data_IF_392199552890
#
_entry.id   IF_392199552890
#
_cell.length_a   1.000
_cell.length_b   1.000
_cell.length_c   1.000
_cell.angle_alpha   90.00
_cell.angle_beta   90.00
_cell.angle_gamma   90.00
#
_symmetry.space_group_name_H-M   'P 1'
#
loop_
_entity.id
_entity.type
_entity.pdbx_description
1 polymer ?
#
# COMPACT_ATOMS: atom_id res chain seq x y z
N UNK A 1 -9.72 20.76 2.47
CA UNK A 1 -11.05 20.48 3.26
C UNK A 1 -10.70 19.46 3.98
N UNK A 2 -10.01 19.67 5.54
CA UNK A 2 -9.49 18.57 6.15
C UNK A 2 -10.64 17.74 6.19
N UNK A 3 -10.23 16.22 5.78
CA UNK A 3 -10.91 15.56 6.42
C UNK A 3 -11.15 14.98 7.74
N UNK A 4 -12.06 15.03 8.37
CA UNK A 4 -12.60 15.03 9.65
C UNK A 4 -12.22 13.09 10.10
N UNK A 5 -11.21 12.93 9.26
CA UNK A 5 -10.94 11.58 9.33
C UNK A 5 -11.07 9.98 9.95
N UNK A 6 -11.59 9.13 9.75
CA UNK A 6 -11.36 7.69 10.25
C UNK A 6 -9.70 7.11 10.28
N UNK A 7 -9.37 7.08 11.64
CA UNK A 7 -8.20 6.00 11.62
C UNK A 7 -7.70 5.66 10.14
N UNK A 8 -6.59 5.41 9.42
CA UNK A 8 -6.48 5.16 8.49
C UNK A 8 -6.18 3.23 8.85
N UNK A 9 -6.70 2.35 7.73
CA UNK A 9 -6.37 0.98 8.17
C UNK A 9 -5.11 0.88 7.58
N UNK A 10 -4.09 -0.23 8.30
CA UNK A 10 -2.76 -0.80 7.87
C UNK A 10 -3.15 -1.67 7.37
N UNK A 11 -2.55 -2.08 5.95
CA UNK A 11 -2.60 -3.12 5.33
C UNK A 11 -1.43 -3.80 4.44
N UNK A 12 -0.57 -4.93 5.10
CA UNK A 12 0.19 -5.45 4.60
C UNK A 12 -0.25 -6.56 3.36
N UNK A 13 1.11 -6.17 2.39
CA UNK A 13 0.62 -6.94 0.94
C UNK A 13 2.10 -7.54 0.89
N UNK A 14 2.17 -8.89 0.77
CA UNK A 14 3.23 -9.79 0.65
C UNK A 14 3.08 -10.07 -1.25
N UNK A 15 4.12 -10.19 -1.43
CA UNK A 15 4.39 -10.58 -3.04
C UNK A 15 3.96 -9.38 -3.82
N UNK A 16 4.15 -7.75 -3.24
CA UNK A 16 3.18 -7.00 -3.44
C UNK A 16 3.80 -6.74 -5.18
N UNK A 17 5.04 -7.29 -5.34
CA UNK A 17 5.20 -6.48 -6.75
C UNK A 17 5.13 -8.12 -7.77
N UNK A 18 4.24 -9.34 -8.04
CA UNK A 18 4.12 -9.42 -8.19
C UNK A 18 2.84 -9.54 -9.35
N UNK A 19 2.19 -10.09 -10.26
CA UNK A 19 0.72 -9.95 -11.01
C UNK A 19 -0.21 -9.41 -9.72
N UNK A 20 -0.50 -10.25 -8.89
CA UNK A 20 -1.81 -10.35 -8.26
C UNK A 20 -1.33 -8.91 -7.47
N UNK A 21 -0.31 -8.77 -6.72
CA UNK A 21 -0.50 -7.85 -5.37
C UNK A 21 -0.27 -6.33 -6.30
N UNK A 22 0.30 -6.61 -7.63
CA UNK A 22 0.17 -5.35 -8.52
C UNK A 22 -1.25 -4.88 -8.66
N UNK A 23 -2.22 -5.71 -9.09
CA UNK A 23 -3.38 -5.36 -9.75
C UNK A 23 -4.43 -5.02 -8.49
N UNK A 24 -3.68 -5.85 -7.04
CA UNK A 24 -4.73 -5.34 -5.77
C UNK A 24 -4.20 -4.21 -4.89
N UNK A 25 -2.98 -3.65 -5.40
CA UNK A 25 -2.81 -2.86 -4.41
C UNK A 25 -3.26 -0.99 -4.61
N UNK A 26 -3.38 -1.44 -6.37
CA UNK A 26 -4.41 -0.35 -6.54
C UNK A 26 -5.94 0.27 -6.35
N UNK A 27 -6.59 -0.77 -6.14
CA UNK A 27 -7.83 -0.54 -5.83
C UNK A 27 -7.97 -1.01 -4.60
N UNK A 28 -7.11 -1.30 -3.78
CA UNK A 28 -6.81 -0.83 -2.29
C UNK A 28 -6.84 0.81 -1.80
N UNK A 29 -6.17 1.26 -2.42
CA UNK A 29 -5.67 2.56 -2.89
C UNK A 29 -6.96 3.62 -3.19
N UNK A 30 -7.67 2.90 -4.36
CA UNK A 30 -8.95 3.64 -5.12
C UNK A 30 -10.12 3.42 -3.99
N UNK A 31 -10.01 2.74 -2.86
CA UNK A 31 -11.08 2.41 -1.74
C UNK A 31 -11.99 1.72 -2.07
N UNK A 32 -12.17 0.47 -3.73
CA UNK A 32 -12.47 -0.70 -3.57
C UNK A 32 -12.84 -1.39 -2.92
N UNK A 33 -11.91 -1.36 -1.64
CA UNK A 33 -11.98 -3.08 -0.71
C UNK A 33 -12.49 -2.46 0.51
N UNK A 34 -12.02 -1.03 0.94
CA UNK A 34 -12.91 -0.54 2.49
C UNK A 34 -13.64 -0.18 2.57
N UNK A 35 -14.45 1.19 0.79
CA UNK A 35 -15.57 1.98 0.73
C UNK A 35 -14.62 3.29 0.61
N UNK A 36 -15.16 4.25 -0.23
CA UNK A 36 -14.67 5.44 -0.64
C UNK A 36 -14.05 6.92 0.21
N UNK A 37 -14.35 6.27 2.00
CA UNK A 37 -14.00 7.30 3.02
C UNK A 37 -12.99 6.61 3.73
N UNK A 38 -12.76 5.50 3.91
CA UNK A 38 -11.61 4.95 4.58
C UNK A 38 -10.49 4.92 4.24
N UNK A 39 -9.52 6.19 4.93
CA UNK A 39 -7.94 6.02 4.35
C UNK A 39 -7.13 4.99 4.67
N UNK A 40 -6.23 4.49 4.33
CA UNK A 40 -5.58 3.27 4.13
C UNK A 40 -4.10 3.74 4.26
N UNK A 41 -3.15 2.57 4.99
CA UNK A 41 -1.63 2.89 4.99
C UNK A 41 -1.36 1.44 4.12
N UNK A 42 -0.31 1.34 3.21
CA UNK A 42 0.11 0.41 2.57
C UNK A 42 1.57 -0.36 2.92
N UNK A 43 1.54 -1.48 3.70
CA UNK A 43 3.13 -2.01 3.66
C UNK A 43 3.34 -3.48 2.40
N UNK A 44 4.15 -2.78 1.70
CA UNK A 44 4.49 -3.78 0.67
C UNK A 44 5.98 -4.21 1.13
N UNK A 45 5.36 -5.37 0.82
CA UNK A 45 6.35 -6.65 1.00
C UNK A 45 6.85 -7.49 -0.22
N UNK A 46 7.87 -7.93 -0.11
CA UNK A 46 8.95 -8.33 -1.19
C UNK A 46 9.75 -9.40 -0.72
N UNK A 47 10.41 -10.48 -1.45
CA UNK A 47 11.91 -10.81 -1.47
C UNK A 47 13.12 -9.89 -1.88
N UNK A 48 14.30 -9.84 -1.61
CA UNK A 48 15.24 -8.46 -1.89
C UNK A 48 15.34 -8.99 -2.98
N UNK A 49 15.45 -9.70 -4.04
CA UNK A 49 15.74 -9.91 -5.24
C UNK A 49 14.58 -9.14 -6.26
N UNK A 50 13.37 -8.53 -5.58
CA UNK A 50 12.36 -7.96 -6.18
C UNK A 50 11.97 -6.54 -5.76
N UNK A 51 13.45 -6.13 -4.59
CA UNK A 51 12.72 -4.86 -4.23
C UNK A 51 13.32 -3.19 -4.99
N UNK A 52 13.95 -3.73 -6.44
CA UNK A 52 14.08 -2.84 -7.02
C UNK A 52 12.02 -2.67 -7.75
N UNK A 53 11.30 -3.80 -8.64
CA UNK A 53 10.34 -3.71 -9.00
C UNK A 53 9.64 -3.18 -7.81
N UNK A 54 9.45 -3.38 -6.66
CA UNK A 54 8.47 -3.52 -5.38
C UNK A 54 8.71 -1.72 -5.19
N UNK A 55 9.68 -1.24 -5.16
CA UNK A 55 10.01 0.38 -5.47
C UNK A 55 9.34 0.96 -5.95
N UNK A 56 9.34 0.22 -7.47
CA UNK A 56 8.43 1.15 -8.98
C UNK A 56 7.34 1.01 -8.71
N UNK A 57 6.54 -0.10 -8.02
CA UNK A 57 4.93 -0.24 -7.45
C UNK A 57 5.14 1.28 -6.77
N UNK A 58 5.41 1.37 -5.79
CA UNK A 58 5.47 2.35 -4.74
C UNK A 58 5.17 3.85 -5.42
N UNK A 59 6.30 3.81 -6.17
CA UNK A 59 6.28 5.15 -6.96
C UNK A 59 5.05 5.05 -7.91
N UNK A 60 4.42 4.41 -8.59
CA UNK A 60 3.72 4.36 -9.38
C UNK A 60 2.07 4.74 -8.77
N UNK A 61 2.27 4.21 -7.33
CA UNK A 61 0.99 4.76 -6.56
C UNK A 61 0.80 6.05 -6.12
N UNK A 62 2.10 6.54 -5.98
CA UNK A 62 2.49 7.91 -5.59
C UNK A 62 2.08 8.95 -6.45
N UNK A 63 2.24 8.70 -7.74
CA UNK A 63 2.22 9.32 -9.47
C UNK A 63 0.29 8.83 -9.51
N UNK A 64 -0.22 7.94 -8.63
CA UNK A 64 -1.81 8.19 -8.80
C UNK A 64 -2.53 9.24 -8.02
N UNK A 65 -1.79 9.42 -7.34
CA UNK A 65 -2.13 10.31 -6.43
C UNK A 65 -3.58 10.27 -5.36
N UNK A 66 -3.69 9.30 -5.34
CA UNK A 66 -4.83 8.64 -4.51
C UNK A 66 -5.35 9.60 -3.21
N UNK A 67 -6.36 9.98 -3.10
CA UNK A 67 -6.62 11.00 -1.96
C UNK A 67 -7.00 9.82 -0.59
N UNK A 68 -7.04 8.28 -0.65
CA UNK A 68 -7.55 7.72 0.40
C UNK A 68 -6.26 7.33 1.06
N UNK A 69 -4.75 7.13 0.16
CA UNK A 69 -3.67 6.22 0.34
C UNK A 69 -2.85 7.27 0.99
N UNK A 70 -2.57 7.17 3.10
CA UNK A 70 -1.72 8.10 3.66
C UNK A 70 -0.52 7.77 4.04
N UNK A 71 0.05 6.58 3.45
CA UNK A 71 1.50 6.00 3.66
C UNK A 71 1.79 4.82 2.95
N UNK A 72 2.84 4.70 2.53
CA UNK A 72 3.52 3.67 1.74
C UNK A 72 4.89 3.04 2.32
N UNK A 73 5.15 2.08 2.53
CA UNK A 73 5.94 1.58 3.59
C UNK A 73 6.94 -0.05 2.41
N UNK A 74 7.80 -0.01 1.64
CA UNK A 74 8.61 -0.64 1.12
C UNK A 74 9.81 -1.31 1.56
N UNK A 75 9.19 -2.91 1.71
CA UNK A 75 10.18 -3.80 2.80
C UNK A 75 10.67 -5.05 1.96
N UNK A 76 11.94 -5.84 2.24
CA UNK A 76 12.19 -7.25 2.62
C UNK A 76 12.10 -7.87 3.67
N UNK A 77 11.87 -7.17 4.78
CA UNK A 77 11.99 -7.58 6.22
C UNK A 77 10.59 -8.01 6.76
N UNK A 78 10.34 -9.34 6.73
CA UNK A 78 8.81 -9.52 6.99
C UNK A 78 8.33 -8.85 8.73
N UNK A 79 9.54 -8.72 9.52
CA UNK A 79 8.87 -7.85 10.97
C UNK A 79 8.95 -6.61 10.73
N UNK A 80 9.55 -6.20 10.30
CA UNK A 80 8.87 -4.77 9.57
C UNK A 80 7.70 -4.55 8.69
N UNK A 81 7.06 -5.40 7.72
CA UNK A 81 6.56 -5.35 6.94
C UNK A 81 5.29 -5.56 7.70
N UNK A 82 5.19 -6.57 8.58
CA UNK A 82 3.53 -6.43 9.87
C UNK A 82 4.31 -5.95 10.86
N UNK A 83 4.98 -4.71 11.34
CA UNK A 83 4.89 -3.62 12.28
C UNK A 83 3.95 -2.97 11.79
N UNK A 84 2.62 -3.21 13.21
CA UNK A 84 1.82 -2.29 13.65
C UNK A 84 0.37 -2.44 12.78
N UNK A 85 0.70 -3.36 11.68
CA UNK A 85 -0.99 -4.01 11.39
C UNK A 85 -2.24 -4.62 11.88
#
# INVERSE_FOLDING_TARGET
MAQNGTRPIRVAVTGAAGQVGYALVFRIAAGEMFGPHQPVALHLIEVESALQALTGVAMELEDCAFPLLTETRVTADLAEGFEQI
#
